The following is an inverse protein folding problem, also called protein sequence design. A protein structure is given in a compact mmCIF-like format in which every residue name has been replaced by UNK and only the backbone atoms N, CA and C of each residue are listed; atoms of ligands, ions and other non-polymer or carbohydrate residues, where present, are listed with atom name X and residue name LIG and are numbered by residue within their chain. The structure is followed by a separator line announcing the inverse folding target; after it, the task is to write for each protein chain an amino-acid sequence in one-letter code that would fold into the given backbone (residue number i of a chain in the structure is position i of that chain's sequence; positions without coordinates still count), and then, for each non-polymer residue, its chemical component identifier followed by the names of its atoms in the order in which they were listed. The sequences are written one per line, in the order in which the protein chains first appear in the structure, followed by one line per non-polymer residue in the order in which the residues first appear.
data_IF_861684294099
#
_entry.id   IF_861684294099
#
_cell.length_a   1.000
_cell.length_b   1.000
_cell.length_c   1.000
_cell.angle_alpha   90.00
_cell.angle_beta   90.00
_cell.angle_gamma   90.00
#
_symmetry.space_group_name_H-M   'P 1'
#
loop_
_entity.id
_entity.type
_entity.pdbx_description
1 polymer ?
#
# COMPACT_ATOMS: atom_id res chain seq x y z
N UNK A 1 -23.89 12.32 -16.44
CA UNK A 1 -22.70 12.59 -15.70
C UNK A 1 -21.46 11.81 -16.36
N UNK A 2 -20.99 12.54 -17.52
CA UNK A 2 -19.33 11.39 -17.30
C UNK A 2 -18.36 11.40 -16.59
N UNK A 3 -18.39 10.05 -16.17
CA UNK A 3 -17.17 9.44 -15.32
C UNK A 3 -16.42 9.59 -16.64
N UNK A 4 -15.08 10.36 -16.30
CA UNK A 4 -14.30 10.58 -16.84
C UNK A 4 -12.89 9.64 -15.81
N UNK A 5 -13.25 8.45 -16.21
CA UNK A 5 -12.38 7.34 -15.66
C UNK A 5 -10.98 7.76 -16.09
N UNK A 6 -10.45 8.88 -16.02
CA UNK A 6 -8.76 9.23 -16.40
C UNK A 6 -8.65 8.51 -14.94
N UNK A 7 -8.18 7.15 -14.83
CA UNK A 7 -7.14 6.28 -14.70
C UNK A 7 -5.82 6.99 -14.95
N UNK A 8 -5.41 7.76 -13.84
CA UNK A 8 -4.30 8.71 -13.91
C UNK A 8 -3.33 7.41 -13.72
N UNK A 9 -2.34 6.68 -14.34
CA UNK A 9 -1.52 5.77 -14.75
C UNK A 9 -0.89 6.15 -13.70
N UNK A 10 0.00 7.51 -13.04
CA UNK A 10 0.65 7.85 -12.50
C UNK A 10 0.47 7.18 -11.38
N UNK A 11 -1.20 7.26 -10.86
CA UNK A 11 -1.20 6.55 -9.79
C UNK A 11 -1.44 4.50 -9.23
N UNK A 12 -1.16 4.11 -10.22
CA UNK A 12 -1.46 2.83 -10.40
C UNK A 12 0.38 2.07 -10.79
N UNK A 13 0.64 0.73 -10.60
CA UNK A 13 1.39 -0.24 -10.38
C UNK A 13 1.46 -1.36 -10.90
N UNK A 14 2.44 -1.95 -10.74
CA UNK A 14 2.01 -3.56 -11.38
C UNK A 14 2.95 -4.42 -10.42
N UNK A 15 2.71 -4.98 -10.02
CA UNK A 15 3.46 -6.48 -9.12
C UNK A 15 4.94 -6.98 -9.88
N UNK A 16 5.65 -6.82 -10.02
CA UNK A 16 6.87 -7.60 -10.22
C UNK A 16 7.68 -8.91 -9.45
N UNK A 17 7.88 -8.51 -8.37
CA UNK A 17 7.58 -10.13 -7.65
C UNK A 17 7.29 -9.75 -6.25
N UNK A 18 6.54 -10.81 -6.09
CA UNK A 18 6.39 -10.75 -4.23
C UNK A 18 7.07 -12.11 -3.27
N UNK A 19 7.64 -11.75 -2.21
CA UNK A 19 8.37 -12.88 -1.38
C UNK A 19 8.68 -11.93 0.17
N UNK A 20 9.07 -13.13 1.24
CA UNK A 20 9.03 -12.48 2.48
C UNK A 20 8.53 -10.95 2.68
N UNK A 21 7.10 -10.99 2.72
CA UNK A 21 6.63 -9.98 3.16
C UNK A 21 7.27 -8.46 2.42
N UNK A 22 8.02 -8.53 0.99
CA UNK A 22 8.44 -7.45 -0.17
C UNK A 22 7.86 -7.63 -1.23
N UNK A 23 7.16 -6.57 -2.00
CA UNK A 23 6.55 -6.70 -3.23
C UNK A 23 7.39 -5.79 -3.75
N UNK A 24 8.12 -6.05 -4.90
CA UNK A 24 8.31 -5.12 -5.82
C UNK A 24 7.90 -4.89 -6.99
N UNK A 25 7.36 -3.44 -7.41
CA UNK A 25 5.75 -2.78 -8.02
C UNK A 25 6.89 -1.90 -8.53
N UNK A 26 6.40 -1.92 -10.04
CA UNK A 26 6.60 -0.99 -11.62
C UNK A 26 5.56 -0.47 -11.49
N UNK A 27 5.76 0.89 -11.78
CA UNK A 27 5.08 2.31 -11.67
C UNK A 27 5.48 3.37 -10.95
N UNK A 28 3.56 3.57 -10.37
CA UNK A 28 3.92 4.38 -9.01
C UNK A 28 4.44 5.68 -9.12
N UNK A 29 5.36 6.19 -10.70
CA UNK A 29 5.76 7.16 -11.01
C UNK A 29 6.09 8.70 -9.90
N UNK A 30 4.88 9.02 -9.11
CA UNK A 30 4.40 10.14 -8.16
C UNK A 30 4.57 9.60 -6.91
N UNK A 31 4.78 8.19 -6.41
CA UNK A 31 5.07 8.16 -5.12
C UNK A 31 6.01 8.30 -4.12
N UNK A 32 5.64 8.51 -2.87
CA UNK A 32 6.63 9.65 -2.01
C UNK A 32 7.14 8.42 -0.98
N UNK A 33 8.24 8.27 -0.25
CA UNK A 33 8.69 7.69 0.61
C UNK A 33 7.60 7.68 1.90
N UNK A 34 7.56 6.17 2.28
CA UNK A 34 6.42 6.21 3.25
C UNK A 34 5.03 6.29 3.04
N UNK A 35 5.02 6.65 1.95
CA UNK A 35 3.30 6.75 1.36
C UNK A 35 2.20 5.07 1.31
N UNK A 36 1.29 4.97 2.01
CA UNK A 36 0.54 3.96 2.09
C UNK A 36 0.23 3.49 0.22
N UNK A 37 0.15 2.28 0.02
CA UNK A 37 -0.40 1.65 -0.81
C UNK A 37 -1.68 0.36 -0.75
N UNK A 38 -2.54 0.50 -1.68
CA UNK A 38 -3.27 -0.48 -1.74
C UNK A 38 -3.55 -2.04 -2.83
N UNK A 39 -2.86 -3.34 -2.37
CA UNK A 39 -3.12 -4.19 -3.54
C UNK A 39 -4.59 -4.78 -3.98
N UNK A 40 -4.30 -4.69 -5.04
CA UNK A 40 -5.83 -5.55 -5.53
C UNK A 40 -6.64 -6.41 -4.99
N UNK A 41 -5.73 -7.66 -3.97
CA UNK A 41 -6.79 -8.15 -2.89
C UNK A 41 -6.59 -7.51 -1.72
N UNK A 42 -6.54 -5.93 -1.81
CA UNK A 42 -6.97 -5.05 -0.35
C UNK A 42 -6.17 -5.01 0.48
N UNK A 43 -5.15 -5.94 0.60
CA UNK A 43 -3.64 -5.78 1.68
C UNK A 43 -3.21 -4.07 1.26
N UNK A 44 -2.68 -3.90 2.41
CA UNK A 44 -1.91 -2.70 2.27
C UNK A 44 -0.76 -2.65 2.22
N UNK A 45 0.33 -1.81 1.88
CA UNK A 45 1.62 -1.50 2.67
C UNK A 45 2.29 -0.18 2.45
N UNK A 46 3.50 -0.30 2.85
CA UNK A 46 4.22 1.37 2.60
C UNK A 46 5.34 0.79 1.72
N UNK A 47 5.56 2.10 0.88
CA UNK A 47 6.75 1.88 0.01
C UNK A 47 7.65 2.92 0.73
N UNK A 48 9.02 1.90 0.38
CA UNK A 48 10.10 1.77 1.37
C UNK A 48 11.41 2.53 0.61
N UNK A 49 11.66 1.70 -0.22
CA UNK A 49 12.58 1.79 -1.25
C UNK A 49 12.40 2.13 -2.73
N UNK A 50 12.62 3.37 -2.92
CA UNK A 50 12.62 4.31 -4.19
C UNK A 50 13.00 4.04 -5.44
N UNK A 51 13.19 3.04 -6.43
CA UNK A 51 14.99 2.85 -7.15
C UNK A 51 13.62 3.49 -8.63
N UNK A 52 14.59 3.74 -9.52
CA UNK A 52 14.59 4.45 -10.78
C UNK A 52 13.30 3.70 -11.46
N UNK A 53 13.12 2.65 -11.90
CA UNK A 53 12.33 1.58 -12.26
C UNK A 53 11.31 0.35 -11.45
N UNK A 54 11.59 0.46 -10.03
CA UNK A 54 10.64 -0.41 -9.23
C UNK A 54 10.78 0.85 -7.83
N UNK A 55 9.58 0.07 -7.16
CA UNK A 55 9.41 0.63 -6.06
C UNK A 55 9.51 -0.73 -5.08
N UNK A 56 10.35 -0.54 -3.77
CA UNK A 56 9.98 -1.91 -2.48
C UNK A 56 9.01 -1.29 -1.68
N UNK A 57 7.89 -2.01 -1.55
CA UNK A 57 6.91 -1.94 -0.85
C UNK A 57 6.89 -3.07 0.25
N UNK A 58 6.82 -2.58 1.36
CA UNK A 58 6.32 -3.70 3.06
C UNK A 58 5.17 -3.87 2.93
N UNK A 59 5.02 -5.31 2.68
CA UNK A 59 3.70 -5.62 2.66
C UNK A 59 2.72 -5.57 3.76
N UNK A 60 1.81 -5.26 4.82
CA UNK A 60 1.64 -5.24 5.75
C UNK A 60 0.08 -7.06 6.11
N UNK A 61 0.61 -7.43 6.42
CA UNK A 61 -0.10 -9.03 6.64
C UNK A 61 0.69 -9.69 5.79
N UNK A 62 -0.73 -10.84 5.06
CA UNK A 62 0.42 -11.82 4.43
C UNK A 62 0.15 -11.61 3.14
N UNK A 63 1.47 -12.11 2.18
CA UNK A 63 1.94 -12.19 1.05
C UNK A 63 1.39 -12.55 -0.31
N UNK A 64 0.82 -13.32 0.76
CA UNK A 64 0.34 -14.91 -0.14
C UNK A 64 -0.88 -14.84 -0.84
N UNK A 65 -1.30 -13.68 -0.61
CA UNK A 65 -2.49 -13.38 -1.39
C UNK A 65 -2.10 -12.22 -2.74
N UNK A 66 -1.32 -11.54 -2.84
CA UNK A 66 -0.96 -10.75 -3.85
C UNK A 66 -0.47 -11.79 -4.81
N UNK A 67 0.31 -11.36 -5.93
CA UNK A 67 0.50 -12.05 -7.09
C UNK A 67 1.18 -11.15 -8.44
N UNK A 68 2.13 -11.61 -9.15
CA UNK A 68 2.79 -11.00 -9.87
C UNK A 68 1.86 -10.66 -11.17
N UNK A 69 1.86 -9.50 -11.32
CA UNK A 69 0.92 -8.60 -12.33
C UNK A 69 -0.15 -8.03 -11.72
N UNK A 70 -0.51 -8.08 -10.49
CA UNK A 70 -1.41 -7.57 -9.51
C UNK A 70 -1.61 -6.00 -9.90
N UNK A 71 -2.14 -5.16 -10.03
CA UNK A 71 -2.38 -3.90 -9.55
C UNK A 71 -2.31 -3.70 -8.20
N UNK A 72 -1.25 -2.32 -8.25
CA UNK A 72 -1.29 -1.77 -6.85
C UNK A 72 -1.86 -0.53 -6.91
N UNK A 73 -2.24 0.34 -6.30
CA UNK A 73 -2.94 1.60 -6.35
C UNK A 73 -2.28 2.42 -5.17
N UNK A 74 -2.04 3.49 -5.51
CA UNK A 74 -1.45 4.89 -4.84
C UNK A 74 -2.71 5.19 -3.94
N UNK A 75 -2.29 5.40 -2.36
CA UNK A 75 -3.24 5.78 -1.77
C UNK A 75 -2.95 7.91 -1.70
N UNK A 76 -1.85 8.00 -1.59
CA UNK A 76 -1.81 9.31 -1.66
C UNK A 76 -1.40 10.14 -0.07
N UNK A 77 -1.31 9.35 0.68
CA UNK A 77 -1.19 9.34 2.18
C UNK A 77 0.24 9.16 2.61
N UNK A 78 1.10 9.62 3.37
CA UNK A 78 1.90 8.83 4.08
C UNK A 78 1.11 7.85 5.42
N UNK A 79 2.41 7.46 5.70
CA UNK A 79 1.22 6.73 6.75
C UNK A 79 1.55 7.18 8.05
N UNK A 80 0.32 7.35 8.64
CA UNK A 80 -0.06 7.67 9.57
C UNK A 80 -1.20 6.49 10.65
N UNK A 81 -0.97 6.52 12.28
CA UNK A 81 -1.54 5.86 12.93
C UNK A 81 -2.98 6.56 13.43
N UNK A 82 -4.07 6.32 13.73
CA UNK A 82 -5.11 7.46 14.61
C UNK A 82 -4.31 7.17 16.15
N UNK A 83 -4.43 8.42 16.87
CA UNK A 83 -4.00 8.30 18.19
C UNK A 83 -5.29 8.87 18.97
N UNK A 84 -5.38 8.76 20.20
CA UNK A 84 -6.31 9.47 21.53
C UNK A 84 -7.06 8.18 22.14
N UNK A 85 -7.70 9.07 23.34
CA UNK A 85 -8.34 8.36 24.55
C UNK A 85 -9.52 7.60 23.89
N UNK A 86 -9.72 7.22 22.77
CA UNK A 86 -10.51 5.60 22.19
C UNK A 86 -9.64 4.64 22.02
N UNK A 87 -8.36 4.77 22.13
CA UNK A 87 -7.18 3.47 22.48
C UNK A 87 -7.35 3.07 23.81
N UNK A 88 -7.53 3.79 24.81
CA UNK A 88 -6.95 3.01 25.86
C UNK A 88 -8.38 2.14 25.96
N UNK A 89 -7.89 1.50 26.55
CA UNK A 89 -8.49 0.02 27.11
C UNK A 89 -8.68 -0.86 25.79
N UNK A 90 -8.41 -0.58 24.96
CA UNK A 90 -8.39 -1.27 23.63
C UNK A 90 -6.84 -2.09 23.22
N UNK A 91 -7.32 -3.32 22.35
CA UNK A 91 -6.19 -4.09 22.01
C UNK A 91 -6.10 -3.34 20.80
N UNK A 92 -4.88 -2.82 20.33
CA UNK A 92 -5.02 -2.32 18.69
C UNK A 92 -3.94 -3.30 17.64
N UNK A 93 -4.16 -3.22 16.31
CA UNK A 93 -2.84 -3.48 15.89
C UNK A 93 -1.46 -2.52 15.51
N UNK A 94 -0.82 -3.02 14.54
CA UNK A 94 0.11 -1.85 14.51
C UNK A 94 -0.16 -0.64 13.46
N UNK A 95 -1.27 -0.60 12.92
CA UNK A 95 -2.05 -0.08 12.12
C UNK A 95 -3.15 0.83 12.65
N UNK A 96 -3.44 0.87 14.22
CA UNK A 96 -4.44 1.16 15.14
C UNK A 96 -5.71 0.76 14.78
N UNK A 97 -6.00 -0.86 14.17
CA UNK A 97 -7.15 -1.00 14.15
C UNK A 97 -7.40 -1.46 15.44
N UNK A 98 -8.49 -1.70 16.04
CA UNK A 98 -8.93 -2.14 17.05
C UNK A 98 -9.18 -3.73 17.12
N UNK A 99 -8.90 -4.48 17.78
CA UNK A 99 -9.60 -5.77 18.28
C UNK A 99 -10.82 -5.96 18.99
N UNK A 100 -11.43 -6.40 19.05
CA UNK A 100 -12.91 -6.58 19.87
C UNK A 100 -12.43 -7.06 20.80
#
# INVERSE_FOLDING_TARGET
MNFKTSLKVDEMGRVLSVGDGIARVYGLKEIQAGEMVKFASSVKGIALNLENENVGIVVFGSDTTIKEGDLVKRIGLIMDVPVGKAMLEHVVDALGASFD
#
